data_IF_186301024290
#
_entry.id   IF_186301024290
#
_cell.length_a   1.000
_cell.length_b   1.000
_cell.length_c   1.000
_cell.angle_alpha   90.00
_cell.angle_beta   90.00
_cell.angle_gamma   90.00
#
_symmetry.space_group_name_H-M   'P 1'
#
loop_
_entity.id
_entity.type
_entity.pdbx_description
1 polymer ?
#
# COMPACT_ATOMS: atom_id res chain seq x y z
N UNK A 1 4.79 2.69 3.43
CA UNK A 1 4.48 3.54 1.56
C UNK A 1 4.18 4.38 1.79
N UNK A 2 4.58 5.61 0.85
CA UNK A 2 4.99 6.92 0.92
C UNK A 2 3.78 7.05 -0.42
N UNK A 3 3.31 8.57 -0.34
CA UNK A 3 3.15 9.33 -1.73
C UNK A 3 4.10 9.30 -2.54
N UNK A 4 3.90 9.47 -3.65
CA UNK A 4 4.91 9.52 -4.77
C UNK A 4 4.37 11.30 -5.08
N UNK A 5 5.68 11.69 -5.15
CA UNK A 5 5.32 13.16 -5.42
C UNK A 5 5.45 13.43 -6.85
N UNK A 6 4.55 13.77 -7.34
CA UNK A 6 4.80 13.66 -8.82
C UNK A 6 4.10 14.86 -9.40
N UNK A 7 3.72 16.12 -10.14
CA UNK A 7 3.19 17.02 -10.66
C UNK A 7 1.78 16.94 -11.07
N UNK A 8 1.51 15.42 -11.42
CA UNK A 8 0.24 14.98 -11.54
C UNK A 8 -0.60 15.29 -10.45
N UNK A 9 -0.13 14.90 -9.46
CA UNK A 9 -1.30 15.04 -7.78
C UNK A 9 -2.09 16.51 -7.82
N UNK A 10 -1.35 17.30 -8.25
CA UNK A 10 -1.55 18.75 -8.08
C UNK A 10 -2.65 19.13 -9.10
N UNK A 11 -3.08 18.46 -10.19
CA UNK A 11 -3.84 18.73 -11.07
C UNK A 11 -5.17 17.89 -11.36
N UNK A 12 -4.80 17.13 -9.97
CA UNK A 12 -6.34 16.35 -9.74
C UNK A 12 -7.03 16.56 -9.06
N UNK A 13 -8.35 17.22 -9.26
CA UNK A 13 -9.07 17.57 -8.51
C UNK A 13 -10.22 15.83 -7.50
N UNK A 14 -10.28 15.86 -6.45
CA UNK A 14 -10.35 14.72 -5.59
C UNK A 14 -10.00 14.89 -4.12
N UNK A 15 -10.51 14.12 -3.30
CA UNK A 15 -10.32 13.40 -1.74
C UNK A 15 -8.46 13.95 -1.85
N UNK A 16 -8.12 14.67 -1.36
CA UNK A 16 -6.46 15.04 -0.79
C UNK A 16 -6.01 13.64 0.29
N UNK A 17 -4.79 13.19 0.62
CA UNK A 17 -4.25 11.92 1.07
C UNK A 17 -4.81 12.11 2.67
N UNK A 18 -4.91 13.89 3.26
CA UNK A 18 -4.81 13.62 4.92
C UNK A 18 -6.43 13.92 5.45
N UNK A 19 -7.38 13.94 3.90
CA UNK A 19 -8.92 13.70 4.15
C UNK A 19 -9.28 12.49 4.17
N UNK A 20 -8.71 11.52 3.11
CA UNK A 20 -8.86 10.21 2.97
C UNK A 20 -8.20 9.81 4.74
N UNK A 21 -7.39 9.85 5.31
CA UNK A 21 -7.08 9.43 6.38
C UNK A 21 -7.68 9.59 7.67
N UNK A 22 -8.76 10.87 7.78
CA UNK A 22 -9.74 10.96 8.51
C UNK A 22 -11.40 10.18 8.49
N UNK A 23 -11.22 9.26 7.27
CA UNK A 23 -12.91 8.54 7.43
C UNK A 23 -12.53 7.50 7.89
N UNK A 24 -13.50 7.11 8.72
CA UNK A 24 -13.57 5.35 9.37
C UNK A 24 -12.60 4.38 9.04
N UNK A 25 -13.46 4.40 7.76
CA UNK A 25 -13.44 3.04 7.24
C UNK A 25 -13.49 3.51 5.22
N UNK A 26 -11.94 3.31 5.43
CA UNK A 26 -11.18 3.41 3.99
C UNK A 26 -10.92 1.85 3.35
N UNK A 27 -12.47 1.71 2.55
CA UNK A 27 -11.87 0.22 1.90
C UNK A 27 -11.49 0.21 0.42
N UNK A 28 -10.70 -0.63 0.31
CA UNK A 28 -9.98 -1.20 -1.08
C UNK A 28 -10.37 -2.48 -1.69
N UNK A 29 -10.47 -2.39 -3.00
CA UNK A 29 -10.64 -3.55 -3.14
C UNK A 29 -9.43 -3.62 -4.59
N UNK A 30 -8.88 -4.60 -3.99
CA UNK A 30 -7.66 -5.09 -5.31
C UNK A 30 -7.68 -6.46 -5.47
N UNK A 31 -7.13 -7.66 -6.09
CA UNK A 31 -6.89 -8.93 -6.60
C UNK A 31 -5.76 -8.95 -7.98
N UNK A 32 -5.63 -9.91 -7.75
CA UNK A 32 -4.06 -10.41 -8.83
C UNK A 32 -3.11 -10.57 -8.30
N UNK A 33 -2.14 -10.83 -8.34
CA UNK A 33 -0.59 -11.36 -8.60
C UNK A 33 0.19 -9.87 -8.95
N UNK A 34 -0.31 -9.46 -10.05
CA UNK A 34 0.39 -7.85 -10.30
C UNK A 34 -0.18 -7.21 -9.83
N UNK A 35 -0.72 -6.70 -8.95
CA UNK A 35 -0.85 -5.78 -7.69
C UNK A 35 -0.63 -5.37 -6.30
N UNK A 36 0.23 -6.76 -6.22
CA UNK A 36 0.52 -7.24 -4.95
C UNK A 36 1.36 -5.82 -4.33
N UNK A 37 2.87 -5.55 -5.01
CA UNK A 37 3.52 -4.25 -4.78
C UNK A 37 2.38 -2.95 -4.36
N UNK A 38 1.33 -2.57 -5.63
CA UNK A 38 0.74 -1.28 -5.04
C UNK A 38 -0.39 -1.97 -3.44
N UNK A 39 -0.70 -2.71 -3.50
CA UNK A 39 -1.40 -3.38 -1.96
C UNK A 39 -0.67 -3.24 -0.93
N UNK A 40 0.55 -3.61 -1.02
CA UNK A 40 1.40 -3.93 -0.17
C UNK A 40 2.14 -2.35 0.20
N UNK A 41 2.11 -1.23 -0.74
CA UNK A 41 2.08 -0.06 -0.82
C UNK A 41 1.30 0.61 -0.06
N UNK A 42 0.09 0.66 -0.36
CA UNK A 42 -1.32 1.59 0.75
C UNK A 42 -1.28 0.71 1.76
N UNK A 43 -1.09 -0.19 2.14
CA UNK A 43 -1.17 -1.23 3.33
C UNK A 43 -0.09 -0.47 4.37
N UNK A 44 0.72 -0.49 3.78
CA UNK A 44 2.21 0.07 4.82
C UNK A 44 2.46 1.67 4.82
N UNK A 45 1.04 2.05 3.77
CA UNK A 45 0.92 4.01 4.14
C UNK A 45 -0.54 4.01 4.93
N UNK A 46 -0.93 2.89 5.35
CA UNK A 46 -2.24 3.23 6.19
C UNK A 46 -3.36 4.01 5.38
N UNK A 47 -3.16 3.73 4.25
CA UNK A 47 -4.15 4.72 2.88
C UNK A 47 -5.50 3.91 3.42
N UNK A 48 -5.35 2.70 3.73
CA UNK A 48 -6.75 2.02 3.68
C UNK A 48 -7.47 1.52 5.17
N UNK A 49 -8.08 0.72 5.60
CA UNK A 49 -8.05 0.04 6.55
C UNK A 49 -8.78 -1.35 6.83
N UNK A 50 -9.60 -0.82 5.33
CA UNK A 50 -10.60 -2.66 5.04
C UNK A 50 -9.63 -2.94 3.55
N UNK A 51 -9.49 -3.85 3.33
CA UNK A 51 -8.87 -4.63 2.37
C UNK A 51 -10.02 -5.81 1.24
N UNK A 52 -10.57 -5.86 0.50
CA UNK A 52 -10.71 -7.12 -0.18
C UNK A 52 -10.53 -7.36 -1.14
N UNK A 53 -9.83 -8.65 -1.17
CA UNK A 53 -9.21 -9.41 -2.23
C UNK A 53 -9.15 -10.92 -2.33
N UNK A 54 -8.11 -11.55 -3.12
CA UNK A 54 -8.09 -12.42 -3.72
C UNK A 54 -7.10 -13.33 -3.28
N UNK A 55 -6.88 -14.62 -3.30
CA UNK A 55 -5.34 -15.37 -2.58
C UNK A 55 -4.42 -14.95 -3.43
N UNK A 56 -4.55 -14.93 -4.39
CA UNK A 56 -2.95 -14.62 -5.40
C UNK A 56 -2.54 -13.98 -5.14
N UNK A 57 -3.44 -12.41 -4.75
CA UNK A 57 -2.61 -11.16 -4.42
C UNK A 57 -2.35 -10.56 -3.08
N UNK A 58 -3.27 -11.51 -2.04
CA UNK A 58 -2.41 -11.63 -0.99
C UNK A 58 -1.67 -12.51 -0.65
N UNK A 59 -1.07 -13.79 -1.33
CA UNK A 59 -0.20 -14.56 -1.24
C UNK A 59 0.90 -13.99 -1.32
N UNK A 60 0.94 -13.01 -2.35
CA UNK A 60 2.29 -12.28 -3.02
C UNK A 60 2.45 -11.03 -1.84
N UNK A 61 1.56 -10.37 -1.35
CA UNK A 61 1.64 -9.32 -0.68
C UNK A 61 2.36 -9.88 0.70
N UNK A 62 2.47 -10.82 1.37
CA UNK A 62 3.03 -11.58 2.40
C UNK A 62 4.40 -11.73 1.97
N UNK A 63 4.67 -12.60 1.02
CA UNK A 63 6.00 -12.56 0.55
C UNK A 63 6.92 -11.38 0.14
N UNK A 64 6.41 -10.41 -0.22
CA UNK A 64 6.85 -9.20 -0.55
C UNK A 64 6.85 -8.58 0.57
N UNK A 65 6.23 -8.66 1.57
CA UNK A 65 6.45 -8.14 2.83
C UNK A 65 7.33 -8.48 3.72
N UNK A 66 7.83 -9.91 3.49
CA UNK A 66 8.45 -10.96 4.46
C UNK A 66 9.75 -10.48 3.71
N UNK A 67 10.27 -10.64 2.48
CA UNK A 67 11.23 -10.13 1.70
C UNK A 67 12.02 -9.03 2.42
N UNK A 68 11.25 -7.47 2.11
CA UNK A 68 11.41 -6.72 2.62
C UNK A 68 12.31 -6.30 4.27
N UNK A 69 11.21 -7.13 4.59
CA UNK A 69 11.33 -7.31 6.39
C UNK A 69 13.02 -7.89 6.37
N UNK A 70 13.49 -8.58 5.68
CA UNK A 70 14.63 -9.17 5.95
C UNK A 70 15.63 -8.34 5.68
N UNK A 71 15.67 -7.72 4.09
CA UNK A 71 15.93 -6.86 3.62
C UNK A 71 16.36 -5.36 4.67
N UNK A 72 15.07 -4.65 5.09
CA UNK A 72 15.39 -4.03 6.06
C UNK A 72 16.28 -4.26 7.45
N UNK A 73 16.41 -5.56 8.37
CA UNK A 73 17.13 -6.66 8.89
C UNK A 73 18.67 -6.29 8.99
N UNK A 74 19.04 -6.92 7.46
CA UNK A 74 20.24 -6.70 7.26
C UNK A 74 21.13 -5.50 6.97
N UNK A 75 20.43 -3.97 6.45
CA UNK A 75 21.27 -2.99 6.71
C UNK A 75 21.22 -2.97 7.78
N UNK A 76 20.44 -2.95 8.93
CA UNK A 76 20.70 -2.58 10.54
C UNK A 76 21.78 -3.31 11.07
N UNK A 77 21.82 -4.42 10.51
CA UNK A 77 23.36 -5.51 11.27
C UNK A 77 24.47 -5.36 10.47
N UNK A 78 24.57 -4.62 9.53
CA UNK A 78 25.96 -4.27 8.44
C UNK A 78 26.21 -2.49 8.55
#
# INVERSE_FOLDING_TARGET
GNLCQINLNERVIGINIEELKKINYVIGIAGGKVKASAILGVLRGGYINVLISDDQAISEVLKLNDILRIGDLNEIYS
#
